data_IF_715244844057
#
_entry.id   IF_715244844057
#
_cell.length_a   1.000
_cell.length_b   1.000
_cell.length_c   1.000
_cell.angle_alpha   90.00
_cell.angle_beta   90.00
_cell.angle_gamma   90.00
#
_symmetry.space_group_name_H-M   'P 1'
#
loop_
_entity.id
_entity.type
_entity.pdbx_description
1 polymer ?
#
# COMPACT_ATOMS: atom_id res chain seq x y z
N UNK A 1 11.45 4.42 3.01
CA UNK A 1 10.32 5.26 3.81
C UNK A 1 8.74 3.93 3.83
N UNK A 2 9.60 2.93 3.31
CA UNK A 2 8.24 1.56 2.88
C UNK A 2 7.22 2.06 2.33
N UNK A 3 6.78 2.42 1.52
CA UNK A 3 5.73 2.99 0.43
C UNK A 3 5.06 1.19 0.27
N UNK A 4 5.66 0.89 -0.60
CA UNK A 4 5.36 -0.72 -0.57
C UNK A 4 4.73 -1.68 0.32
N UNK A 5 6.06 -1.57 1.23
CA UNK A 5 4.74 -2.00 2.54
C UNK A 5 3.50 -1.42 2.96
N UNK A 6 3.27 -0.14 3.25
CA UNK A 6 2.36 0.46 3.20
C UNK A 6 1.06 0.10 2.07
N UNK A 7 1.50 0.35 1.09
CA UNK A 7 0.60 -0.41 -0.05
C UNK A 7 -0.06 -1.74 0.44
N UNK A 8 0.95 -2.58 0.19
CA UNK A 8 0.19 -4.28 0.56
C UNK A 8 -0.22 -4.42 1.85
N UNK A 9 -0.03 -3.27 3.07
CA UNK A 9 -0.59 -3.67 4.44
C UNK A 9 -2.32 -2.77 4.10
N UNK A 10 -2.25 -1.88 3.47
CA UNK A 10 -3.42 -1.08 2.70
C UNK A 10 -4.35 -2.24 2.01
N UNK A 11 -3.74 -2.67 1.30
CA UNK A 11 -4.42 -3.79 0.23
C UNK A 11 -4.90 -5.17 1.24
N UNK A 12 -4.02 -5.45 2.19
CA UNK A 12 -4.69 -6.55 2.82
C UNK A 12 -5.87 -6.27 3.88
N UNK A 13 -5.98 -4.40 4.69
CA UNK A 13 -6.87 -4.02 5.20
C UNK A 13 -7.97 -4.07 4.40
N UNK A 14 -8.54 -3.26 3.29
CA UNK A 14 -9.14 -3.20 2.53
C UNK A 14 -9.68 -4.45 1.62
N UNK A 15 -9.08 -5.73 1.92
CA UNK A 15 -9.71 -7.09 1.47
C UNK A 15 -9.90 -7.22 2.44
N UNK A 16 -9.59 -7.74 3.73
CA UNK A 16 -10.62 -7.96 4.95
C UNK A 16 -11.62 -7.20 5.46
N UNK A 17 -11.97 -5.99 4.85
CA UNK A 17 -13.16 -5.00 4.66
C UNK A 17 -13.79 -5.64 3.86
N UNK A 18 -13.45 -6.81 2.45
CA UNK A 18 -14.23 -7.37 2.10
C UNK A 18 -14.26 -6.40 0.46
N UNK A 19 -13.53 -5.98 0.40
CA UNK A 19 -13.65 -4.90 -0.94
C UNK A 19 -12.48 -5.61 -1.95
N UNK A 20 -13.07 -5.96 -3.22
CA UNK A 20 -11.63 -6.26 -3.97
C UNK A 20 -10.72 -5.61 -4.51
N UNK A 21 -9.35 -5.32 -4.60
CA UNK A 21 -8.70 -4.71 -4.21
C UNK A 21 -7.59 -5.15 -5.49
N UNK A 22 -6.87 -3.96 -6.28
CA UNK A 22 -5.70 -3.89 -6.86
C UNK A 22 -5.05 -3.72 -6.66
N UNK A 23 -3.53 -4.31 -6.82
CA UNK A 23 -2.14 -3.38 -6.42
C UNK A 23 -1.30 -3.09 -7.57
N UNK A 24 -1.31 -2.06 -8.51
CA UNK A 24 -0.45 -1.62 -9.51
C UNK A 24 0.69 -1.00 -9.09
N UNK A 25 2.03 -1.72 -9.31
CA UNK A 25 3.60 -1.04 -9.05
C UNK A 25 4.15 -0.89 -10.10
N UNK A 26 4.42 0.41 -10.37
CA UNK A 26 4.79 1.18 -11.25
C UNK A 26 6.32 1.65 -10.54
N UNK A 27 6.54 1.31 -9.57
CA UNK A 27 8.62 1.50 -9.38
C UNK A 27 9.26 0.70 -10.74
N UNK A 28 9.36 1.35 -11.74
CA UNK A 28 10.20 1.15 -12.47
C UNK A 28 12.02 0.76 -12.19
N UNK A 29 12.44 1.24 -10.94
CA UNK A 29 13.72 0.74 -10.44
C UNK A 29 14.16 -0.04 -9.39
N UNK A 30 12.49 -0.58 -8.79
CA UNK A 30 12.91 -1.46 -7.84
C UNK A 30 11.60 -1.83 -7.36
N UNK A 31 11.03 -2.87 -8.47
CA UNK A 31 9.97 -3.57 -8.06
C UNK A 31 10.06 -4.14 -6.63
N UNK A 32 9.11 -3.92 -5.77
CA UNK A 32 9.10 -5.21 -4.27
C UNK A 32 7.59 -5.51 -4.79
N UNK A 33 6.94 -4.69 -4.88
CA UNK A 33 5.42 -5.31 -4.58
C UNK A 33 5.28 -6.90 -4.82
N UNK A 34 5.76 -7.95 -5.93
CA UNK A 34 6.13 -9.27 -6.36
C UNK A 34 6.72 -10.05 -5.29
N UNK A 35 7.87 -9.39 -4.92
CA UNK A 35 8.68 -9.96 -3.44
C UNK A 35 7.53 -10.03 -2.53
N UNK A 36 7.20 -8.84 -2.13
CA UNK A 36 6.55 -8.67 -0.80
C UNK A 36 5.08 -9.98 -0.34
N UNK A 37 4.78 -10.20 -1.72
CA UNK A 37 3.64 -11.19 -2.00
C UNK A 37 4.04 -12.75 -2.58
N UNK A 38 5.56 -13.10 -2.25
CA UNK A 38 5.79 -13.98 -3.09
C UNK A 38 5.54 -14.71 -4.06
N UNK A 39 5.52 -14.08 -5.19
CA UNK A 39 4.99 -14.34 -6.06
C UNK A 39 5.71 -13.76 -7.74
N UNK A 40 6.99 -13.37 -7.02
CA UNK A 40 8.27 -13.24 -7.93
C UNK A 40 8.42 -14.44 -9.63
N UNK A 41 8.12 -15.44 -9.39
CA UNK A 41 8.00 -16.08 -10.36
C UNK A 41 6.92 -16.62 -11.27
N UNK A 42 5.87 -15.95 -11.00
CA UNK A 42 4.54 -16.15 -11.47
C UNK A 42 4.71 -15.40 -13.21
N UNK A 43 4.51 -15.76 -13.77
CA UNK A 43 4.38 -15.19 -15.36
C UNK A 43 2.95 -14.71 -15.50
N UNK A 44 3.17 -13.59 -15.66
CA UNK A 44 2.04 -12.61 -16.54
C UNK A 44 1.38 -13.37 -17.97
N UNK A 45 0.23 -13.36 -17.70
CA UNK A 45 -1.03 -13.80 -18.60
C UNK A 45 -1.16 -12.51 -19.68
N UNK A 46 -0.95 -12.86 -21.00
CA UNK A 46 -1.25 -11.62 -21.97
C UNK A 46 -2.73 -12.67 -22.73
N UNK A 47 -4.19 -11.58 -22.71
CA UNK A 47 -4.90 -12.13 -23.21
C UNK A 47 -5.33 -10.93 -24.29
N UNK A 48 -6.07 -11.57 -25.21
CA UNK A 48 -6.91 -10.26 -26.20
C UNK A 48 -7.80 -8.69 -25.64
N UNK A 49 -7.77 -9.08 -24.45
CA UNK A 49 -8.87 -7.46 -23.38
C UNK A 49 -7.22 -7.40 -22.70
N UNK A 50 -5.98 -7.88 -22.43
CA UNK A 50 -4.71 -7.13 -22.00
C UNK A 50 -4.28 -8.33 -20.83
N UNK A 51 -3.60 -7.61 -20.20
CA UNK A 51 -2.79 -8.34 -18.79
C UNK A 51 -3.47 -8.58 -17.74
N UNK A 52 -3.70 -10.24 -17.53
CA UNK A 52 -4.07 -10.24 -16.09
C UNK A 52 -3.11 -9.59 -15.02
N UNK A 53 -3.73 -9.31 -13.80
CA UNK A 53 -3.08 -9.21 -12.58
C UNK A 53 -3.07 -10.63 -12.36
N UNK A 54 -1.72 -11.03 -11.30
CA UNK A 54 -1.46 -11.93 -10.23
C UNK A 54 -2.31 -12.02 -8.97
N UNK A 55 -3.41 -13.29 -9.15
CA UNK A 55 -4.33 -13.37 -7.68
C UNK A 55 -2.99 -13.97 -6.68
N UNK A 56 -3.78 -13.05 -5.62
CA UNK A 56 -3.09 -13.22 -4.60
C UNK A 56 -4.03 -14.28 -3.72
N UNK A 57 -4.85 -13.62 -3.84
CA UNK A 57 -6.38 -14.55 -3.19
C UNK A 57 -7.45 -13.91 -4.24
N UNK A 58 -8.73 -15.06 -4.07
CA UNK A 58 -9.93 -14.84 -4.47
C UNK A 58 -10.64 -14.06 -3.34
N UNK A 59 -11.94 -13.69 -4.13
CA UNK A 59 -12.87 -13.47 -3.20
C UNK A 59 -13.39 -14.81 -2.03
N UNK A 60 -13.72 -14.37 -0.71
CA UNK A 60 -14.42 -15.38 0.21
C UNK A 60 -15.12 -14.84 0.75
N UNK A 61 -16.90 -14.71 0.28
CA UNK A 61 -17.70 -13.86 0.31
C UNK A 61 -18.40 -14.64 2.23
N UNK A 62 -18.08 -16.04 2.63
CA UNK A 62 -18.05 -16.43 3.77
C UNK A 62 -17.70 -16.33 4.74
N UNK A 63 -16.76 -15.41 4.34
CA UNK A 63 -15.63 -14.89 5.73
C UNK A 63 -15.87 -12.96 5.48
N UNK A 64 -16.38 -12.73 4.57
CA UNK A 64 -16.38 -11.21 4.28
C UNK A 64 -15.05 -10.75 3.67
N UNK A 65 -14.18 -11.68 2.74
CA UNK A 65 -13.27 -11.55 2.90
C UNK A 65 -13.37 -10.57 0.84
N UNK A 66 -12.52 -9.76 0.30
CA UNK A 66 -12.54 -8.94 -0.97
C UNK A 66 -11.43 -10.24 -1.26
N UNK A 67 -11.51 -10.03 -3.16
CA UNK A 67 -10.01 -10.45 -3.66
C UNK A 67 -9.45 -9.51 -3.57
N UNK A 68 -7.55 -10.29 -4.30
CA UNK A 68 -6.49 -9.44 -3.95
C UNK A 68 -5.94 -9.36 -5.42
N UNK A 69 -5.38 -8.88 -6.24
CA UNK A 69 -4.60 -8.71 -7.78
C UNK A 69 -3.56 -7.86 -7.49
N UNK A 70 -2.63 -8.69 -8.11
CA UNK A 70 -1.56 -7.60 -8.54
C UNK A 70 -0.82 -7.62 -9.44
N UNK A 71 0.07 -6.47 -9.95
CA UNK A 71 0.50 -5.96 -11.51
C UNK A 71 1.45 -5.32 -10.92
N UNK A 72 2.64 -5.75 -11.60
CA UNK A 72 3.90 -5.12 -11.68
C UNK A 72 5.05 -5.53 -12.93
N UNK A 73 5.90 -4.13 -12.88
CA UNK A 73 6.86 -4.25 -14.19
C UNK A 73 7.59 -5.21 -13.53
N UNK A 74 7.61 -5.39 -12.19
CA UNK A 74 8.84 -6.70 -11.82
C UNK A 74 8.59 -8.29 -12.52
N UNK A 75 7.49 -8.32 -13.34
CA UNK A 75 6.54 -9.26 -13.94
C UNK A 75 7.23 -9.54 -15.19
N UNK A 76 7.48 -8.41 -15.55
CA UNK A 76 7.35 -7.90 -17.77
C UNK A 76 9.08 -8.17 -17.66
N UNK A 77 9.91 -8.16 -16.54
CA UNK A 77 11.43 -8.27 -16.36
C UNK A 77 12.11 -9.22 -16.66
N UNK A 78 13.04 -9.43 -17.82
CA UNK A 78 13.59 -11.08 -18.69
C UNK A 78 14.69 -11.64 -16.86
N UNK A 79 15.14 -10.55 -16.85
CA UNK A 79 16.54 -11.11 -15.77
C UNK A 79 16.67 -9.80 -14.19
N UNK A 80 15.72 -10.90 -12.94
CA UNK A 80 15.88 -9.73 -12.05
C UNK A 80 17.38 -8.96 -11.79
N UNK A 81 18.33 -9.80 -11.81
CA UNK A 81 19.37 -8.79 -11.74
C UNK A 81 20.12 -8.03 -12.34
N UNK A 82 19.27 -7.81 -13.83
CA UNK A 82 19.80 -6.84 -14.69
C UNK A 82 19.57 -5.49 -14.06
N UNK A 83 19.90 -4.46 -14.24
CA UNK A 83 19.63 -3.31 -13.76
C UNK A 83 19.19 -2.58 -15.07
N UNK A 84 17.93 -2.35 -15.34
CA UNK A 84 17.56 -2.67 -16.41
C UNK A 84 17.40 -0.26 -16.33
N UNK A 85 18.28 -0.13 -17.26
CA UNK A 85 18.26 1.68 -17.35
C UNK A 85 16.82 2.01 -18.29
N UNK A 86 16.28 2.47 -17.68
CA UNK A 86 15.28 3.47 -18.67
C UNK A 86 15.47 4.62 -19.15
N UNK A 87 15.24 5.18 -20.11
CA UNK A 87 14.88 6.46 -19.78
C UNK A 87 14.22 7.17 -19.87
N UNK A 88 14.03 8.56 -19.35
CA UNK A 88 12.33 9.22 -19.34
C UNK A 88 11.11 8.76 -20.22
N UNK A 89 11.27 9.10 -21.53
CA UNK A 89 10.25 8.73 -22.41
C UNK A 89 10.11 6.98 -22.38
N UNK A 90 10.50 6.49 -22.25
CA UNK A 90 10.32 4.86 -22.41
C UNK A 90 9.67 4.49 -20.60
N UNK A 91 9.96 5.10 -19.63
CA UNK A 91 9.04 4.66 -18.44
C UNK A 91 8.14 5.84 -18.53
N UNK A 92 8.05 6.94 -19.10
CA UNK A 92 6.42 7.41 -19.56
C UNK A 92 5.35 6.57 -20.14
N UNK A 93 5.75 6.06 -21.45
CA UNK A 93 5.06 4.72 -21.84
C UNK A 93 4.90 3.28 -21.72
N UNK A 94 5.47 3.61 -20.70
CA UNK A 94 5.71 1.48 -19.84
C UNK A 94 4.41 2.17 -18.69
N UNK A 95 4.40 3.43 -17.50
CA UNK A 95 3.56 3.95 -16.86
C UNK A 95 1.91 4.28 -17.66
N UNK A 96 1.85 4.69 -18.68
CA UNK A 96 0.79 4.78 -19.40
C UNK A 96 0.24 3.31 -19.95
N UNK A 97 0.80 2.64 -20.42
CA UNK A 97 0.44 0.83 -21.12
C UNK A 97 -0.22 0.30 -19.47
N UNK A 98 0.55 0.39 -18.10
CA UNK A 98 0.11 -0.51 -17.45
C UNK A 98 -1.28 0.32 -16.92
N UNK A 99 -1.34 2.02 -17.03
CA UNK A 99 -2.63 2.49 -16.53
C UNK A 99 -3.91 1.57 -17.36
N UNK A 100 -3.38 1.42 -18.98
CA UNK A 100 -4.42 1.21 -20.04
C UNK A 100 -4.60 -0.12 -20.27
N UNK A 101 -3.11 -1.16 -20.68
CA UNK A 101 -3.40 -2.35 -20.95
C UNK A 101 -3.40 -3.81 -19.47
N UNK A 102 -3.43 -3.67 -18.42
CA UNK A 102 -3.95 -4.17 -17.59
C UNK A 102 -5.57 -4.59 -17.68
N UNK A 103 -6.00 -5.92 -17.22
CA UNK A 103 -7.19 -6.10 -16.96
C UNK A 103 -7.86 -6.61 -15.79
N UNK A 104 -8.14 -5.61 -14.96
CA UNK A 104 -8.51 -5.36 -13.72
C UNK A 104 -9.43 -6.25 -13.39
N UNK A 105 -11.15 -6.19 -14.29
CA UNK A 105 -11.97 -6.89 -14.14
C UNK A 105 -12.49 -5.63 -13.54
N UNK A 106 -13.68 -6.39 -12.42
CA UNK A 106 -14.00 -5.69 -11.52
C UNK A 106 -13.27 -5.55 -9.92
N UNK A 107 -12.89 -4.18 -9.71
CA UNK A 107 -11.59 -4.09 -8.62
C UNK A 107 -12.39 -2.50 -7.48
N UNK A 108 -13.16 -2.72 -6.48
CA UNK A 108 -13.33 -1.50 -5.76
C UNK A 108 -12.55 -0.68 -5.60
N UNK A 109 -11.02 -0.97 -5.54
CA UNK A 109 -10.26 0.02 -4.86
C UNK A 109 -8.50 -0.37 -6.01
N UNK A 110 -8.04 0.36 -6.82
CA UNK A 110 -6.90 0.29 -7.22
C UNK A 110 -5.66 0.72 -6.51
N UNK A 111 -5.01 0.47 -5.67
CA UNK A 111 -3.59 1.02 -5.08
C UNK A 111 -2.69 1.04 -5.88
N UNK A 112 -2.07 2.36 -6.22
CA UNK A 112 -0.99 2.16 -7.27
C UNK A 112 0.54 2.91 -6.48
N UNK A 113 1.16 1.63 -6.25
CA UNK A 113 2.57 1.75 -5.52
C UNK A 113 3.68 2.66 -6.43
N UNK A 114 3.57 3.74 -6.02
CA UNK A 114 4.82 4.86 -6.75
C UNK A 114 6.20 4.93 -6.94
N UNK A 115 7.24 4.91 -7.20
CA UNK A 115 8.45 4.85 -7.37
C UNK A 115 9.18 5.93 -6.03
N UNK A 116 9.94 6.50 -5.43
CA UNK A 116 10.47 7.68 -4.59
C UNK A 116 10.50 9.01 -5.32
N UNK A 117 10.30 10.01 -4.85
CA UNK A 117 10.34 11.10 -5.40
C UNK A 117 8.84 11.98 -6.43
N UNK A 118 9.51 12.72 -7.38
CA UNK A 118 8.31 13.65 -8.26
C UNK A 118 8.97 13.69 -9.62
N UNK A 119 9.22 12.27 -10.31
CA UNK A 119 9.91 11.83 -11.28
C UNK A 119 9.10 11.29 -12.55
N UNK A 120 9.85 11.54 -13.78
CA UNK A 120 8.85 11.32 -15.17
C UNK A 120 7.49 10.16 -14.53
N UNK A 121 7.39 9.32 -14.12
CA UNK A 121 6.72 8.32 -13.66
C UNK A 121 5.72 8.86 -12.96
N UNK A 122 5.89 10.12 -12.14
CA UNK A 122 4.67 10.66 -11.42
C UNK A 122 4.06 11.77 -11.90
N UNK A 123 4.62 12.22 -13.33
CA UNK A 123 4.60 13.10 -14.21
C UNK A 123 3.39 12.69 -15.38
N UNK A 124 3.66 11.31 -15.59
CA UNK A 124 3.03 10.55 -16.77
C UNK A 124 1.45 9.97 -15.78
N UNK A 125 2.24 9.29 -14.71
CA UNK A 125 0.55 8.75 -13.45
C UNK A 125 -0.18 10.34 -13.35
N UNK A 126 0.03 11.18 -13.31
CA UNK A 126 -1.25 12.53 -12.70
C UNK A 126 -1.57 12.75 -14.28
N UNK A 127 -0.53 12.90 -15.15
CA UNK A 127 -1.12 12.87 -16.56
C UNK A 127 -2.37 12.25 -16.76
N UNK A 128 -2.06 11.15 -16.75
CA UNK A 128 -3.25 9.82 -17.09
C UNK A 128 -4.41 9.90 -16.46
N UNK A 129 -4.12 10.06 -14.59
CA UNK A 129 -4.98 9.78 -13.71
C UNK A 129 -6.31 11.17 -14.00
N UNK A 130 -5.28 12.44 -14.19
CA UNK A 130 -6.32 13.54 -14.37
C UNK A 130 -6.84 13.93 -15.39
N UNK A 131 -6.34 13.17 -16.83
CA UNK A 131 -7.01 13.14 -17.78
C UNK A 131 -8.23 12.20 -18.43
N UNK A 132 -7.99 11.24 -17.86
CA UNK A 132 -8.16 9.68 -18.46
C UNK A 132 -9.42 9.21 -17.65
N UNK A 133 -9.39 9.69 -16.38
CA UNK A 133 -10.48 9.30 -15.65
C UNK A 133 -11.76 9.61 -15.68
N UNK A 134 -12.87 9.30 -15.03
CA UNK A 134 -14.04 9.98 -14.71
C UNK A 134 -13.88 11.10 -13.38
N UNK A 135 -14.56 11.60 -13.60
CA UNK A 135 -15.05 12.84 -12.11
C UNK A 135 -15.31 11.97 -10.85
N UNK A 136 -14.53 11.62 -9.83
CA UNK A 136 -15.12 10.96 -8.77
C UNK A 136 -14.06 9.67 -8.61
N UNK A 137 -13.38 9.39 -9.72
CA UNK A 137 -12.80 8.08 -10.03
C UNK A 137 -11.33 8.08 -8.76
N UNK A 138 -10.51 9.55 -9.19
CA UNK A 138 -9.65 9.37 -8.39
C UNK A 138 -9.46 9.89 -6.93
N UNK A 139 -9.37 9.03 -6.00
CA UNK A 139 -9.60 9.63 -4.78
C UNK A 139 -8.88 10.11 -3.79
N UNK A 140 -7.55 10.17 -4.75
CA UNK A 140 -6.19 10.79 -4.07
C UNK A 140 -5.19 10.36 -3.65
N UNK A 141 -3.75 11.25 -3.35
CA UNK A 141 -3.14 9.99 -2.95
C UNK A 141 -2.59 9.69 -1.37
N UNK A 142 -1.77 8.97 -1.00
CA UNK A 142 -1.66 8.60 0.41
C UNK A 142 -0.19 8.81 0.50
N UNK A 143 0.05 10.03 1.15
CA UNK A 143 1.76 10.25 1.20
C UNK A 143 2.43 9.19 2.48
N UNK A 144 3.24 8.76 2.30
CA UNK A 144 4.15 7.87 3.58
C UNK A 144 5.36 8.89 3.62
N UNK A 145 5.77 9.01 4.91
CA UNK A 145 6.66 9.57 5.53
C UNK A 145 7.77 8.34 7.19
N UNK A 146 8.82 8.52 7.01
CA UNK A 146 9.24 8.41 8.49
C UNK A 146 9.40 9.68 9.18
N UNK A 147 9.48 10.07 10.95
CA UNK A 147 9.46 10.45 11.42
C UNK A 147 10.53 11.56 10.88
N UNK A 148 11.82 10.79 10.18
CA UNK A 148 13.28 11.74 10.13
C UNK A 148 13.06 13.02 9.30
N UNK A 149 13.43 14.06 9.77
CA UNK A 149 13.67 15.36 9.27
C UNK A 149 13.64 15.30 7.59
N UNK A 150 14.92 14.17 7.04
CA UNK A 150 15.24 13.94 5.92
C UNK A 150 13.70 13.55 5.06
N UNK A 151 13.41 12.34 5.53
CA UNK A 151 12.16 12.14 4.89
C UNK A 151 11.12 12.83 4.51
N UNK A 152 10.62 13.96 5.47
CA UNK A 152 9.33 14.48 5.49
C UNK A 152 9.91 16.08 4.38
N UNK A 153 11.07 16.16 4.38
CA UNK A 153 11.63 17.33 3.52
C UNK A 153 11.37 16.86 2.02
N UNK A 154 11.39 15.61 2.05
CA UNK A 154 11.52 15.09 0.27
C UNK A 154 10.24 14.71 0.27
N UNK A 155 9.24 14.34 1.12
CA UNK A 155 7.95 13.79 1.23
C UNK A 155 7.18 15.57 0.93
N UNK A 156 7.86 16.83 1.16
CA UNK A 156 7.02 17.69 1.17
C UNK A 156 7.11 18.21 -0.29
N UNK A 157 8.40 18.06 -1.12
CA UNK A 157 8.09 17.80 -2.88
C UNK A 157 7.28 17.53 -3.41
N UNK A 158 6.88 16.17 -2.85
CA UNK A 158 5.46 15.15 -3.45
C UNK A 158 4.70 16.01 -3.16
N UNK A 159 3.78 16.45 -1.80
CA UNK A 159 3.05 16.85 -1.45
C UNK A 159 2.40 18.61 -2.33
N UNK A 160 3.47 19.33 -2.49
CA UNK A 160 3.77 20.32 -3.05
C UNK A 160 3.36 19.79 -4.65
N UNK A 161 3.75 18.73 -5.31
CA UNK A 161 3.56 18.14 -6.70
C UNK A 161 2.33 17.47 -6.76
N UNK A 162 1.65 17.27 -5.72
CA UNK A 162 0.06 16.92 -6.03
C UNK A 162 -1.09 18.37 -5.63
N UNK A 163 -0.06 19.84 -5.06
CA UNK A 163 -0.67 20.37 -4.87
C UNK A 163 -0.42 21.26 -6.39
N UNK A 164 0.37 21.14 -7.27
CA UNK A 164 0.71 21.85 -8.70
C UNK A 164 0.07 21.25 -9.35
N UNK A 165 -0.24 19.99 -9.49
CA UNK A 165 -0.97 19.18 -10.69
C UNK A 165 -2.63 19.04 -9.98
N UNK A 166 -2.88 19.61 -9.19
CA UNK A 166 -4.41 19.23 -8.63
C UNK A 166 -4.80 17.57 -7.86
N UNK A 167 -3.76 17.08 -8.34
CA UNK A 167 -3.71 15.52 -7.31
C UNK A 167 -4.43 15.76 -5.97
N UNK A 168 -5.43 15.49 -5.73
CA UNK A 168 -6.06 15.22 -4.08
C UNK A 168 -4.85 14.66 -3.21
N UNK A 169 -4.92 14.91 -1.69
CA UNK A 169 -4.34 14.15 -0.77
C UNK A 169 -5.22 13.61 0.03
N UNK A 170 -5.21 12.74 0.56
CA UNK A 170 -6.04 11.84 1.03
C UNK A 170 -5.32 12.11 2.51
N UNK A 171 -4.16 11.88 2.85
CA UNK A 171 -3.44 12.48 3.81
C UNK A 171 -2.06 11.94 4.09
N UNK A 172 -1.28 12.12 5.12
CA UNK A 172 -0.01 11.45 5.91
C UNK A 172 -0.27 10.36 6.66
N UNK A 173 0.77 8.94 6.19
CA UNK A 173 1.13 7.80 7.30
C UNK A 173 2.14 8.18 7.84
N UNK A 174 2.91 8.40 8.96
CA UNK A 174 4.22 8.41 9.03
C UNK A 174 4.63 7.20 9.52
N UNK A 175 5.07 6.09 8.77
CA UNK A 175 5.69 4.60 8.36
C UNK A 175 7.36 4.68 9.33
N UNK A 176 7.21 3.57 10.02
CA UNK A 176 8.77 3.26 10.82
C UNK A 176 8.59 4.41 12.09
N UNK A 177 7.40 4.61 12.92
CA UNK A 177 6.97 5.69 13.57
C UNK A 177 7.44 5.55 15.45
N UNK A 178 8.03 4.07 15.65
CA UNK A 178 8.60 3.28 16.51
C UNK A 178 8.82 2.03 16.46
N UNK A 179 9.66 1.25 17.65
CA UNK A 179 9.52 -0.08 17.34
C UNK A 179 9.29 -0.43 19.50
N UNK A 180 8.31 -1.21 19.13
CA UNK A 180 7.59 -1.50 20.19
C UNK A 180 8.65 -3.19 20.68
N UNK A 181 9.37 -3.09 21.51
CA UNK A 181 10.11 -3.96 22.32
C UNK A 181 8.92 -5.53 22.35
N UNK A 182 9.17 -6.96 22.36
CA UNK A 182 8.41 -7.80 22.35
C UNK A 182 8.22 -8.31 23.95
N UNK A 183 9.99 -8.05 24.03
CA UNK A 183 9.94 -8.41 25.48
C UNK A 183 9.34 -7.56 26.74
N UNK A 184 9.58 -6.57 26.45
CA UNK A 184 9.34 -5.42 27.30
C UNK A 184 7.90 -4.56 27.17
N UNK A 185 7.56 -4.59 26.34
CA UNK A 185 6.56 -3.58 25.32
C UNK A 185 7.03 -2.14 25.83
N UNK A 186 8.06 -1.86 25.36
CA UNK A 186 8.20 -0.52 26.00
C UNK A 186 9.20 0.04 24.23
N UNK A 187 8.09 1.49 23.84
CA UNK A 187 8.33 1.77 22.54
C UNK A 187 9.60 2.73 22.59
N UNK A 188 10.30 2.28 21.80
CA UNK A 188 11.80 2.74 21.41
C UNK A 188 11.38 3.68 20.46
N UNK A 189 12.10 5.07 20.12
CA UNK A 189 11.84 5.96 18.52
C UNK A 189 12.86 5.86 18.02
N UNK A 190 13.36 4.99 17.04
CA UNK A 190 14.48 5.23 16.71
C UNK A 190 15.10 6.13 15.49
N UNK A 191 13.89 6.67 15.17
CA UNK A 191 13.82 7.74 13.87
C UNK A 191 13.49 9.08 14.48
N UNK A 192 13.64 9.12 15.64
CA UNK A 192 12.26 10.49 16.17
C UNK A 192 10.66 10.14 16.01
N UNK A 193 9.99 11.41 16.66
CA UNK A 193 8.55 11.08 16.39
C UNK A 193 7.55 12.53 16.09
N UNK A 194 6.74 11.94 15.34
CA UNK A 194 5.74 13.08 15.17
C UNK A 194 5.86 14.38 13.85
N UNK A 195 6.91 13.84 13.18
CA UNK A 195 7.80 14.49 11.82
C UNK A 195 6.39 14.20 10.64
N UNK A 196 5.81 13.12 10.64
CA UNK A 196 4.70 13.15 9.69
C UNK A 196 3.53 14.13 9.91
N UNK A 197 2.87 13.97 11.50
CA UNK A 197 2.05 14.89 11.85
C UNK A 197 2.31 16.29 11.60
N UNK A 198 3.24 16.46 11.72
CA UNK A 198 3.88 18.21 11.58
C UNK A 198 3.48 18.16 9.86
N UNK A 199 3.92 17.25 8.97
CA UNK A 199 4.08 17.54 7.95
C UNK A 199 2.72 17.89 6.96
N UNK A 200 1.67 17.06 7.83
CA UNK A 200 0.06 16.81 7.45
C UNK A 200 -0.48 18.50 7.77
N UNK A 201 -0.05 18.81 9.26
CA UNK A 201 -0.29 20.16 9.61
C UNK A 201 0.31 21.34 8.62
N UNK A 202 1.27 21.01 8.00
CA UNK A 202 1.78 22.05 7.38
C UNK A 202 0.82 22.31 5.84
N UNK A 203 0.40 21.28 6.01
CA UNK A 203 -0.74 21.25 4.31
C UNK A 203 -1.63 21.15 4.74
N UNK A 204 -2.33 21.11 5.69
CA UNK A 204 -3.48 21.23 5.60
C UNK A 204 -4.19 20.13 5.49
N UNK A 205 -3.67 18.36 5.27
CA UNK A 205 -3.99 17.44 4.97
C UNK A 205 -4.21 16.58 5.97
N UNK A 206 -5.21 15.48 5.99
CA UNK A 206 -5.50 14.50 7.48
C UNK A 206 -4.18 13.49 7.91
N UNK A 207 -3.63 14.04 8.71
CA UNK A 207 -3.03 13.01 9.50
C UNK A 207 -3.65 11.15 9.39
N UNK A 208 -3.53 10.60 8.88
CA UNK A 208 -3.66 9.37 8.97
C UNK A 208 -3.27 8.15 9.82
N UNK A 209 -2.06 8.30 10.24
CA UNK A 209 -1.64 7.40 11.34
C UNK A 209 -0.23 7.17 11.33
N UNK A 210 0.46 6.78 12.90
CA UNK A 210 1.46 6.48 12.69
C UNK A 210 1.59 4.97 12.96
N UNK A 211 2.52 4.21 12.54
CA UNK A 211 2.54 3.14 11.90
C UNK A 211 4.19 2.32 12.54
N UNK A 212 4.20 1.73 13.59
CA UNK A 212 5.42 1.05 14.25
C UNK A 212 6.15 0.11 13.03
N UNK A 213 7.69 -0.09 13.62
CA UNK A 213 8.55 -0.93 13.13
C UNK A 213 7.91 -2.23 14.19
N UNK A 214 7.30 -3.41 13.06
CA UNK A 214 6.86 -5.03 13.19
C UNK A 214 8.11 -5.75 12.41
N UNK A 215 8.50 -6.77 13.20
CA UNK A 215 9.26 -7.84 12.73
C UNK A 215 8.40 -8.73 12.18
N UNK A 216 7.15 -8.80 12.78
CA UNK A 216 6.33 -10.08 12.44
C UNK A 216 5.73 -10.21 11.01
N UNK A 217 5.21 -8.70 11.12
CA UNK A 217 4.88 -8.19 9.65
C UNK A 217 5.66 -8.61 8.37
N UNK A 218 6.93 -8.65 8.80
CA UNK A 218 8.13 -8.61 7.80
C UNK A 218 8.30 -10.33 7.58
N UNK A 219 8.40 -11.56 8.64
CA UNK A 219 8.02 -12.77 8.66
C UNK A 219 7.14 -13.44 7.96
N UNK A 220 5.99 -12.47 8.23
CA UNK A 220 4.58 -12.81 7.43
C UNK A 220 4.75 -12.99 6.04
N UNK A 221 5.09 -11.49 5.66
CA UNK A 221 5.44 -11.30 3.93
C UNK A 221 6.39 -12.37 3.61
N UNK A 222 7.84 -12.53 4.26
CA UNK A 222 8.94 -13.43 3.90
C UNK A 222 8.56 -14.79 3.68
N UNK A 223 7.98 -15.11 4.70
CA UNK A 223 7.80 -16.75 5.20
C UNK A 223 6.25 -17.32 4.75
N UNK A 224 5.64 -16.42 4.89
CA UNK A 224 3.92 -17.00 5.63
C UNK A 224 4.06 -17.23 6.90
N UNK A 225 4.25 -16.81 7.71
CA UNK A 225 4.44 -17.59 8.89
C UNK A 225 3.59 -16.78 9.24
N UNK A 226 2.97 -17.20 10.74
CA UNK A 226 1.36 -16.67 11.37
C UNK A 226 2.29 -15.59 12.54
N UNK A 227 1.70 -14.29 12.40
CA UNK A 227 2.44 -13.76 13.55
C UNK A 227 2.14 -14.04 15.03
N UNK A 228 2.99 -14.07 15.66
CA UNK A 228 3.03 -14.66 16.77
C UNK A 228 3.91 -13.02 17.73
N UNK A 229 2.99 -12.71 18.83
CA UNK A 229 3.58 -12.31 20.02
C UNK A 229 3.94 -12.64 21.30
N UNK A 230 5.04 -12.58 22.06
CA UNK A 230 4.72 -13.43 23.61
C UNK A 230 3.74 -12.27 24.79
N UNK A 231 3.80 -13.13 25.52
CA UNK A 231 2.37 -12.75 26.53
C UNK A 231 2.82 -11.44 27.04
N UNK A 232 2.00 -10.39 27.16
CA UNK A 232 1.97 -9.21 27.86
C UNK A 232 2.42 -7.84 26.67
N UNK A 233 2.13 -8.35 24.94
CA UNK A 233 2.78 -7.29 24.24
C UNK A 233 1.18 -6.39 24.13
N UNK A 234 1.74 -5.40 24.53
CA UNK A 234 0.76 -4.08 24.52
C UNK A 234 0.97 -3.41 23.01
N UNK A 235 0.14 -3.08 22.32
CA UNK A 235 0.07 -2.17 21.38
C UNK A 235 -0.74 -1.38 21.23
N UNK A 236 -0.68 -0.14 21.35
CA UNK A 236 -2.05 1.10 21.33
C UNK A 236 -2.66 0.65 22.65
N UNK A 237 -2.17 -0.43 23.65
CA UNK A 237 -2.93 -0.68 25.26
C UNK A 237 -4.10 -1.74 24.14
N UNK A 238 -4.24 -2.19 23.34
CA UNK A 238 -4.39 -3.40 22.95
C UNK A 238 -3.58 -4.81 23.52
N UNK A 239 -4.07 -5.85 24.21
CA UNK A 239 -3.13 -7.11 24.15
C UNK A 239 -2.66 -8.09 23.14
N UNK A 240 -1.76 -7.69 22.28
CA UNK A 240 -1.66 -8.92 20.71
C UNK A 240 -0.95 -10.25 21.67
N UNK A 241 -0.94 -10.99 22.79
CA UNK A 241 -0.88 -11.47 23.45
C UNK A 241 -1.10 -12.93 22.22
N UNK A 242 -0.33 -14.06 21.46
CA UNK A 242 -0.66 -15.15 20.62
C UNK A 242 -0.98 -15.96 21.93
N UNK A 243 -2.56 -16.37 21.98
CA UNK A 243 -2.94 -17.58 22.95
C UNK A 243 -2.02 -19.10 22.36
N UNK A 244 -1.85 -19.91 24.03
CA UNK A 244 -1.23 -20.77 23.05
C UNK A 244 -1.63 -22.03 22.43
N UNK A 245 -0.73 -22.01 21.38
CA UNK A 245 -1.62 -23.27 20.52
C UNK A 245 -2.04 -22.74 19.40
N UNK A 246 -1.58 -21.96 18.64
CA UNK A 246 -2.18 -21.31 17.47
C UNK A 246 -2.55 -22.54 16.26
N UNK A 247 -3.72 -23.10 15.76
CA UNK A 247 -3.67 -24.33 15.21
C UNK A 247 -3.56 -24.63 14.02
N UNK A 248 -3.30 -25.79 13.43
CA UNK A 248 -2.61 -25.96 11.76
C UNK A 248 -3.46 -25.12 11.05
N UNK A 249 -4.92 -25.39 11.24
CA UNK A 249 -5.76 -24.67 10.31
C UNK A 249 -5.46 -23.24 10.18
N UNK A 250 -4.74 -22.26 11.09
CA UNK A 250 -4.72 -20.67 10.93
C UNK A 250 -2.96 -21.13 10.17
N UNK A 251 -2.33 -22.12 10.15
CA UNK A 251 -0.83 -21.84 9.37
C UNK A 251 -1.12 -22.08 7.84
N UNK A 252 -2.30 -22.94 7.71
CA UNK A 252 -2.51 -23.00 6.40
C UNK A 252 -3.40 -22.15 5.81
N UNK A 253 -4.12 -21.50 6.02
CA UNK A 253 -5.18 -20.31 5.98
C UNK A 253 -4.12 -19.14 4.94
N UNK A 254 -4.98 -18.82 4.39
CA UNK A 254 -4.65 -17.99 3.18
C UNK A 254 -3.42 -16.33 4.02
N UNK A 255 -2.39 -15.49 3.19
CA UNK A 255 -1.89 -14.69 3.59
C UNK A 255 -2.86 -13.69 4.34
N UNK A 256 -4.17 -13.00 3.84
CA UNK A 256 -5.19 -11.86 4.27
C UNK A 256 -5.28 -12.52 5.66
N UNK A 257 -5.71 -13.81 5.99
CA UNK A 257 -6.19 -14.70 7.08
C UNK A 257 -5.18 -14.05 8.21
N UNK A 258 -4.22 -14.79 8.35
CA UNK A 258 -3.02 -14.48 9.08
C UNK A 258 -2.30 -13.05 9.35
N UNK A 259 -2.44 -12.29 8.37
CA UNK A 259 -2.31 -10.42 8.14
C UNK A 259 -3.55 -10.49 9.40
N UNK A 260 -4.60 -11.11 9.82
CA UNK A 260 -5.36 -10.70 10.91
C UNK A 260 -5.03 -10.84 12.50
N UNK A 261 -3.61 -11.48 12.50
CA UNK A 261 -3.40 -11.70 13.85
C UNK A 261 -1.65 -10.79 13.54
N UNK A 262 -1.91 -10.05 12.45
CA UNK A 262 -0.91 -8.95 12.69
C UNK A 262 -0.89 -7.67 13.60
N UNK A 263 0.22 -6.97 13.94
CA UNK A 263 -0.76 -5.72 15.25
C UNK A 263 -0.32 -4.99 14.68
N UNK A 264 0.32 -4.76 13.22
CA UNK A 264 -0.28 -3.89 12.68
C UNK A 264 -1.94 -3.60 11.98
N UNK A 265 -2.46 -4.88 11.62
CA UNK A 265 -3.50 -5.28 10.98
C UNK A 265 -5.07 -3.89 11.75
N UNK A 266 -5.03 -3.60 13.10
CA UNK A 266 -5.96 -2.71 13.35
C UNK A 266 -5.57 -1.35 13.17
N UNK A 267 -4.23 -0.48 12.88
CA UNK A 267 -3.75 0.35 12.36
C UNK A 267 -4.47 0.55 11.13
N UNK A 268 -3.87 -0.39 10.14
CA UNK A 268 -3.93 -0.23 8.57
C UNK A 268 -5.80 -0.58 8.60
N UNK A 269 -6.36 -1.14 9.68
CA UNK A 269 -8.00 -1.26 9.32
C UNK A 269 -8.19 -0.03 9.06
N UNK A 270 -8.07 0.53 10.63
CA UNK A 270 -7.95 2.50 10.55
C UNK A 270 -7.97 3.32 9.46
N UNK A 271 -6.61 3.17 9.08
CA UNK A 271 -6.13 4.09 7.55
C UNK A 271 -7.26 3.38 6.62
N UNK A 272 -7.35 2.44 5.99
CA UNK A 272 -8.11 1.74 5.68
C UNK A 272 -9.64 2.13 5.40
N UNK A 273 -10.46 2.72 6.73
CA UNK A 273 -11.60 3.09 7.04
C UNK A 273 -11.06 4.08 6.60
N UNK A 274 -10.49 5.29 6.48
CA UNK A 274 -10.42 6.52 6.49
C UNK A 274 -10.27 6.92 4.89
N UNK A 275 -9.29 6.19 4.60
CA UNK A 275 -9.36 5.86 2.97
C UNK A 275 -10.75 5.80 2.47
N UNK A 276 -11.35 4.97 2.63
CA UNK A 276 -12.85 4.15 2.03
C UNK A 276 -13.83 5.51 2.15
N UNK A 277 -13.41 6.48 3.50
CA UNK A 277 -14.24 7.55 3.78
C UNK A 277 -14.00 8.80 2.59
N UNK A 278 -12.61 8.81 2.48
CA UNK A 278 -12.12 9.89 1.56
C UNK A 278 -12.74 9.92 0.25
N UNK A 279 -12.62 8.45 -0.43
CA UNK A 279 -12.74 8.04 -1.88
C UNK A 279 -14.60 8.33 -2.16
N UNK A 280 -15.12 8.06 -1.09
CA UNK A 280 -16.82 8.09 -1.03
C UNK A 280 -17.10 9.22 -1.11
N UNK A 281 -16.48 10.42 -0.62
CA UNK A 281 -16.41 11.62 -0.43
C UNK A 281 -16.23 12.16 -1.69
N UNK A 282 -15.18 12.30 -2.42
CA UNK A 282 -14.61 12.51 -3.93
C UNK A 282 -15.44 12.26 -4.31
N UNK A 283 -15.98 10.95 -4.50
CA UNK A 283 -17.38 10.12 -5.95
C UNK A 283 -18.63 11.04 -5.36
N UNK A 284 -19.16 11.45 -4.38
CA UNK A 284 -20.50 11.67 -3.98
C UNK A 284 -20.39 12.95 -4.22
N UNK A 285 -19.37 13.91 -3.95
CA UNK A 285 -18.94 15.35 -4.60
C UNK A 285 -19.18 15.59 -5.94
N UNK A 286 -18.74 14.84 -6.84
CA UNK A 286 -18.59 14.73 -8.56
C UNK A 286 -20.21 14.58 -8.81
N UNK A 287 -21.14 14.03 -8.46
CA UNK A 287 -22.56 14.29 -8.54
C UNK A 287 -23.35 15.06 -8.79
N UNK A 288 -22.72 16.17 -7.89
CA UNK A 288 -23.71 17.53 -7.59
C UNK A 288 -23.41 18.78 -8.56
N UNK A 289 -22.35 18.21 -9.14
CA UNK A 289 -22.19 19.53 -10.43
C UNK A 289 -22.52 19.34 -11.75
N UNK A 290 -23.30 18.18 -11.76
CA UNK A 290 -23.81 17.74 -13.56
C UNK A 290 -25.55 18.60 -13.84
#
# INVERSE_FOLDING_TARGET
MGKSSVTAQLALSLSLAGHSVGILDIDLTGPSIPRLFAVEDVKVMSTPRGWLPISIHAADPAKGIGSLGVMSIGFLLHDRGDAVIWRGPKKTTMVKQFLSDVYWGEVDYLLIDTPPGTGDEHIALAEVLLRNTMPGQVAGAVAVTTPQKIATADVRKELNFCAKTGLPVIGVVENMAGFVCTNCSECTYIFSNGGGRKLADDFAVKFLGSVPIDPQFALLMETGRVPTYPSGTLLNGHDMSTPDGISTETAESQLVEKYKHCSLSAIFGTIATDVVSAAENTSSGAGSTA
#
